data_IF_853398401610
#
_entry.id   IF_853398401610
#
_cell.length_a   1.000
_cell.length_b   1.000
_cell.length_c   1.000
_cell.angle_alpha   90.00
_cell.angle_beta   90.00
_cell.angle_gamma   90.00
#
_symmetry.space_group_name_H-M   'P 1'
#
loop_
_entity.id
_entity.type
_entity.pdbx_description
1 polymer ?
#
# COMPACT_ATOMS: atom_id res chain seq x y z
N UNK A 1 18.85 -10.00 -10.04
CA UNK A 1 18.40 -9.00 -8.99
C UNK A 1 19.10 -7.78 -9.85
N UNK A 2 17.78 -6.59 -10.31
CA UNK A 2 18.43 -5.37 -10.92
C UNK A 2 18.95 -4.51 -10.23
N UNK A 3 20.46 -4.15 -10.31
CA UNK A 3 21.19 -3.39 -9.24
C UNK A 3 20.50 -1.62 -9.53
N UNK A 4 19.23 -1.52 -8.38
CA UNK A 4 18.52 -0.28 -8.47
C UNK A 4 19.16 0.19 -7.16
N UNK A 5 19.22 1.87 -7.77
CA UNK A 5 19.89 2.96 -7.14
C UNK A 5 19.54 2.90 -5.76
N UNK A 6 19.63 2.81 -4.67
CA UNK A 6 18.88 3.31 -3.25
C UNK A 6 17.89 4.04 -3.09
N UNK A 7 17.73 4.86 -3.78
CA UNK A 7 16.31 5.95 -3.44
C UNK A 7 15.32 5.41 -4.75
N UNK A 8 15.99 4.63 -5.45
CA UNK A 8 14.56 3.82 -6.44
C UNK A 8 14.09 2.46 -5.23
N UNK A 9 15.16 2.03 -4.47
CA UNK A 9 14.43 0.88 -3.74
C UNK A 9 13.41 1.49 -2.61
N UNK A 10 14.19 2.58 -1.93
CA UNK A 10 13.45 2.99 -0.98
C UNK A 10 12.10 3.26 -1.30
N UNK A 11 11.88 4.10 -2.42
CA UNK A 11 10.32 4.69 -3.14
C UNK A 11 9.52 3.01 -3.59
N UNK A 12 10.16 2.10 -3.76
CA UNK A 12 9.52 1.17 -3.94
C UNK A 12 9.07 0.27 -3.12
N UNK A 13 9.41 0.55 -1.82
CA UNK A 13 9.30 -0.27 -0.38
C UNK A 13 8.02 0.81 0.10
N UNK A 14 8.38 2.04 -0.01
CA UNK A 14 7.29 3.15 0.50
C UNK A 14 5.90 2.78 -0.57
N UNK A 15 6.09 2.63 -1.74
CA UNK A 15 5.00 2.50 -2.60
C UNK A 15 4.13 1.21 -2.53
N UNK A 16 5.12 0.18 -1.91
CA UNK A 16 4.58 -1.19 -1.57
C UNK A 16 3.34 -1.01 -0.22
N UNK A 17 4.15 0.01 0.96
CA UNK A 17 3.59 -0.07 2.09
C UNK A 17 2.32 0.90 1.94
N UNK A 18 1.95 1.24 1.07
CA UNK A 18 0.65 1.91 0.50
C UNK A 18 -0.77 1.39 0.72
N UNK A 19 -1.87 1.73 1.76
CA UNK A 19 -3.24 1.40 1.58
C UNK A 19 -3.70 0.88 0.22
N UNK A 20 -4.56 -0.06 0.97
CA UNK A 20 -5.43 0.13 -1.00
C UNK A 20 -6.24 1.27 -1.27
N UNK A 21 -5.91 1.47 -2.65
CA UNK A 21 -6.79 2.66 -2.89
C UNK A 21 -8.05 2.75 -3.38
N UNK A 22 -9.33 4.15 -2.45
CA UNK A 22 -9.94 4.17 -2.60
C UNK A 22 -10.65 3.74 -4.14
N UNK A 23 -10.04 4.50 -4.89
CA UNK A 23 -10.55 3.46 -6.75
C UNK A 23 -10.58 2.27 -6.94
N UNK A 24 -10.48 1.57 -6.23
CA UNK A 24 -10.44 0.38 -5.71
C UNK A 24 -11.69 -0.79 -6.08
N UNK A 25 -12.66 0.13 -4.84
CA UNK A 25 -13.82 0.52 -4.56
C UNK A 25 -14.95 0.37 -6.65
N UNK A 26 -14.38 1.94 -6.50
CA UNK A 26 -15.30 2.19 -7.84
C UNK A 26 -14.65 1.35 -9.29
N UNK A 27 -13.84 0.84 -9.25
CA UNK A 27 -13.66 -0.13 -10.01
C UNK A 27 -14.31 -1.64 -9.90
N UNK A 28 -14.43 -1.78 -8.47
CA UNK A 28 -15.48 -3.13 -8.16
C UNK A 28 -16.93 -2.89 -8.15
N UNK A 29 -17.37 -1.97 -8.15
CA UNK A 29 -18.68 -1.25 -8.76
C UNK A 29 -19.22 -1.20 -10.27
N UNK A 30 -17.88 -0.87 -11.17
CA UNK A 30 -18.25 -0.78 -12.43
C UNK A 30 -17.84 -2.27 -13.18
N UNK A 31 -17.40 -2.85 -12.49
CA UNK A 31 -16.74 -4.74 -13.47
C UNK A 31 -18.04 -5.56 -12.25
N UNK A 32 -18.62 -5.26 -11.71
CA UNK A 32 -19.37 -6.05 -10.64
C UNK A 32 -18.79 -6.87 -10.23
N UNK A 33 -17.89 -6.29 -9.56
CA UNK A 33 -17.35 -7.13 -8.28
C UNK A 33 -17.84 -7.07 -7.14
N UNK A 34 -16.86 -7.94 -6.01
CA UNK A 34 -17.67 -7.31 -4.59
C UNK A 34 -17.09 -6.41 -4.07
N UNK A 35 -17.69 -5.25 -4.34
CA UNK A 35 -17.98 -3.89 -4.12
C UNK A 35 -17.86 -3.42 -2.47
N UNK A 36 -18.98 -4.12 -1.75
CA UNK A 36 -18.85 -4.48 -0.46
C UNK A 36 -17.24 -5.28 0.42
N UNK A 37 -17.10 -6.18 0.05
CA UNK A 37 -15.82 -6.86 0.12
C UNK A 37 -14.27 -5.60 -0.01
N UNK A 38 -14.60 -5.40 -0.91
CA UNK A 38 -13.45 -4.12 -1.21
C UNK A 38 -13.61 -2.69 -0.77
N UNK A 39 -14.76 -2.49 -0.10
CA UNK A 39 -14.94 -1.43 1.19
C UNK A 39 -14.25 -1.35 2.09
N UNK A 40 -14.51 -2.79 2.55
CA UNK A 40 -14.48 -3.38 3.99
C UNK A 40 -12.84 -3.45 3.70
N UNK A 41 -12.12 -3.85 2.95
CA UNK A 41 -10.45 -3.95 2.55
C UNK A 41 -9.90 -2.03 2.59
N UNK A 42 -10.48 -1.13 2.24
CA UNK A 42 -10.08 -0.21 1.79
C UNK A 42 -10.02 -0.10 2.99
N UNK A 43 -11.14 0.18 4.07
CA UNK A 43 -11.05 0.48 5.44
C UNK A 43 -10.24 0.12 6.58
N UNK A 44 -10.16 -1.72 6.50
CA UNK A 44 -8.95 -1.92 7.54
C UNK A 44 -7.89 -1.66 6.85
N UNK A 45 -7.36 -1.57 5.76
CA UNK A 45 -5.95 -1.60 5.40
C UNK A 45 -5.91 -0.24 5.66
N UNK A 46 -6.68 1.12 5.22
CA UNK A 46 -6.28 2.63 5.90
C UNK A 46 -6.18 2.79 7.12
N UNK A 47 -6.86 1.99 8.45
CA UNK A 47 -6.54 1.47 9.33
C UNK A 47 -5.59 1.27 9.82
N UNK A 48 -4.89 0.19 9.59
CA UNK A 48 -4.05 -1.04 9.98
C UNK A 48 -2.67 -0.11 9.03
N UNK A 49 -2.93 0.77 7.87
CA UNK A 49 -1.79 1.57 7.28
C UNK A 49 -0.89 2.54 8.69
N UNK A 50 -1.80 2.76 9.42
CA UNK A 50 -0.98 3.87 10.68
C UNK A 50 0.34 3.35 10.85
N UNK A 51 0.14 1.96 11.96
CA UNK A 51 1.46 1.07 12.64
C UNK A 51 2.27 1.32 11.43
N UNK A 52 1.33 0.20 10.09
CA UNK A 52 2.65 -0.07 8.80
C UNK A 52 3.42 0.77 8.70
N UNK A 53 3.09 1.88 7.92
CA UNK A 53 3.59 2.90 7.90
C UNK A 53 5.25 3.73 8.47
N UNK A 54 4.34 4.04 9.61
CA UNK A 54 5.09 4.07 10.63
C UNK A 54 6.63 3.17 11.00
N UNK A 55 6.10 2.12 11.00
CA UNK A 55 7.25 0.96 10.69
C UNK A 55 8.21 0.85 9.80
N UNK A 56 7.39 0.83 8.57
CA UNK A 56 8.38 1.11 7.51
C UNK A 56 8.98 1.99 7.41
N UNK A 57 8.47 3.01 7.64
CA UNK A 57 9.23 4.52 7.56
C UNK A 57 10.41 4.26 8.56
N UNK A 58 10.35 4.05 10.18
CA UNK A 58 11.27 3.61 10.52
C UNK A 58 12.38 2.80 9.79
N UNK A 59 12.03 1.13 9.99
CA UNK A 59 13.01 0.45 9.19
C UNK A 59 14.09 0.84 7.75
N UNK A 60 13.16 2.09 6.88
CA UNK A 60 13.90 2.73 5.61
C UNK A 60 15.49 2.39 5.43
N UNK A 61 16.05 3.63 6.76
CA UNK A 61 17.14 3.58 6.85
C UNK A 61 18.24 2.20 7.34
N UNK A 62 17.72 1.10 7.85
CA UNK A 62 18.50 -0.27 7.28
C UNK A 62 18.35 -0.74 5.97
N UNK A 63 17.83 -0.67 5.03
CA UNK A 63 18.19 -0.51 3.74
C UNK A 63 19.04 0.52 3.22
N UNK A 64 20.14 -0.08 2.95
CA UNK A 64 21.65 0.23 2.08
C UNK A 64 21.11 0.81 1.06
#
# INVERSE_FOLDING_TARGET
MLPLPTLATRSLVLALAMPTAVNAFLLAEEFRGDSEMVASVVAVTTVVAVPVVALVVSLLPLIR
#
